data_IF_488178460973
#
_entry.id   IF_488178460973
#
_cell.length_a   1.000
_cell.length_b   1.000
_cell.length_c   1.000
_cell.angle_alpha   90.00
_cell.angle_beta   90.00
_cell.angle_gamma   90.00
#
_symmetry.space_group_name_H-M   'P 1'
#
loop_
_entity.id
_entity.type
_entity.pdbx_description
1 polymer ?
#
# COMPACT_ATOMS: atom_id res chain seq x y z
N UNK A 1 -7.79 -17.23 -19.39
CA UNK A 1 -6.18 -16.41 -19.79
C UNK A 1 -6.51 -15.10 -19.09
N UNK A 2 -8.02 -14.48 -19.17
CA UNK A 2 -8.41 -13.46 -18.70
C UNK A 2 -7.49 -12.92 -17.27
N UNK A 3 -7.35 -14.09 -16.45
CA UNK A 3 -6.82 -13.17 -14.87
C UNK A 3 -5.79 -13.73 -14.75
N UNK A 4 -5.00 -14.02 -15.65
CA UNK A 4 -3.42 -14.55 -15.73
C UNK A 4 -2.62 -13.07 -15.09
N UNK A 5 -1.67 -13.21 -14.08
CA UNK A 5 -0.78 -11.40 -13.94
C UNK A 5 0.07 -11.44 -14.74
N UNK A 6 0.55 -12.91 -16.11
CA UNK A 6 1.77 -12.82 -16.90
C UNK A 6 1.20 -11.36 -17.92
N UNK A 7 2.33 -10.79 -18.53
CA UNK A 7 2.42 -9.94 -19.97
C UNK A 7 1.15 -10.28 -20.94
N UNK A 8 0.08 -9.44 -20.88
CA UNK A 8 -0.81 -9.78 -21.80
C UNK A 8 -0.38 -8.73 -22.85
N UNK A 9 -0.21 -8.83 -24.13
CA UNK A 9 -0.10 -7.89 -25.17
C UNK A 9 -1.04 -6.69 -25.17
N UNK A 10 -2.61 -7.46 -25.26
CA UNK A 10 -3.43 -6.13 -24.87
C UNK A 10 -3.50 -5.06 -24.09
N UNK A 11 -3.24 -5.44 -22.62
CA UNK A 11 -2.89 -4.39 -21.55
C UNK A 11 -2.15 -3.75 -22.00
N UNK A 12 -0.83 -4.02 -22.73
CA UNK A 12 0.40 -3.57 -22.59
C UNK A 12 -0.13 -1.99 -23.97
N UNK A 13 -1.00 -2.28 -24.63
CA UNK A 13 -1.72 -1.61 -25.28
C UNK A 13 -2.48 -0.28 -24.66
N UNK A 14 -3.32 -0.61 -24.12
CA UNK A 14 -4.14 0.12 -22.95
C UNK A 14 -3.43 1.05 -22.00
N UNK A 15 -2.32 0.35 -21.67
CA UNK A 15 -1.22 1.06 -20.82
C UNK A 15 -0.37 2.39 -21.60
N UNK A 16 -0.19 1.98 -22.98
CA UNK A 16 0.51 2.96 -24.10
C UNK A 16 -0.30 3.92 -24.45
N UNK A 17 -1.51 3.65 -24.92
CA UNK A 17 -2.42 4.13 -25.07
C UNK A 17 -2.66 5.26 -24.08
N UNK A 18 -3.22 4.97 -22.57
CA UNK A 18 -3.42 5.92 -21.38
C UNK A 18 -2.02 6.34 -21.33
N UNK A 19 -0.54 6.00 -21.49
CA UNK A 19 0.52 7.00 -21.20
C UNK A 19 0.27 8.57 -22.21
N UNK A 20 0.05 8.01 -23.70
CA UNK A 20 0.11 9.10 -24.58
C UNK A 20 -1.18 10.06 -23.90
N UNK A 21 -2.30 9.64 -24.05
CA UNK A 21 -3.45 10.31 -23.54
C UNK A 21 -3.38 11.09 -22.35
N UNK A 22 -2.53 10.63 -21.24
CA UNK A 22 -2.64 11.30 -20.11
C UNK A 22 -1.29 12.19 -20.42
N UNK A 23 -0.38 12.24 -21.03
CA UNK A 23 0.62 12.88 -21.46
C UNK A 23 0.10 14.48 -22.02
N UNK A 24 -0.23 14.03 -23.19
CA UNK A 24 -1.06 15.02 -24.07
C UNK A 24 -2.26 15.70 -23.14
N UNK A 25 -3.22 15.22 -22.23
CA UNK A 25 -3.81 15.75 -21.34
C UNK A 25 -3.38 16.91 -20.70
N UNK A 26 -2.11 16.48 -20.35
CA UNK A 26 -1.17 16.89 -19.29
C UNK A 26 -0.58 18.34 -19.79
N UNK A 27 -0.23 18.01 -20.95
CA UNK A 27 0.55 19.10 -21.41
C UNK A 27 -0.46 20.36 -21.91
N UNK A 28 -1.78 20.12 -22.27
CA UNK A 28 -2.77 21.12 -22.48
C UNK A 28 -3.47 21.53 -21.40
N UNK A 29 -3.10 20.85 -20.56
CA UNK A 29 -3.40 21.41 -19.24
C UNK A 29 -2.72 22.64 -18.51
N UNK A 30 -0.93 22.03 -18.65
CA UNK A 30 -0.53 23.61 -18.32
C UNK A 30 -0.09 24.42 -18.93
N UNK A 31 -0.29 24.03 -20.59
CA UNK A 31 -0.35 25.04 -21.42
C UNK A 31 -1.70 26.56 -21.18
N UNK A 32 -2.44 25.41 -20.89
CA UNK A 32 -3.71 26.25 -20.20
C UNK A 32 -3.61 26.54 -19.14
N UNK A 33 -3.15 25.94 -18.17
CA UNK A 33 -3.18 26.87 -16.57
C UNK A 33 -1.93 28.23 -16.68
N UNK A 34 -1.00 28.14 -17.53
CA UNK A 34 0.31 28.89 -17.44
C UNK A 34 -0.47 30.08 -18.34
N UNK A 35 -0.88 29.77 -19.36
CA UNK A 35 -1.06 31.28 -20.78
C UNK A 35 -1.78 32.07 -19.60
N UNK A 36 -1.59 33.29 -19.90
CA UNK A 36 -2.41 34.07 -19.81
C UNK A 36 -3.71 34.66 -20.69
N UNK A 37 -4.85 34.91 -19.87
CA UNK A 37 -6.36 34.78 -20.31
C UNK A 37 -6.05 36.08 -22.09
N UNK A 38 -5.41 36.73 -22.19
CA UNK A 38 -5.38 37.78 -23.19
C UNK A 38 -4.96 36.84 -24.38
N UNK A 39 -3.89 36.07 -24.36
CA UNK A 39 -3.01 35.07 -25.37
C UNK A 39 -4.07 33.93 -25.41
N UNK A 40 -4.71 33.75 -25.04
CA UNK A 40 -5.79 32.37 -25.04
C UNK A 40 -6.94 32.83 -26.25
N UNK A 41 -7.66 34.28 -25.25
CA UNK A 41 -8.22 35.06 -26.26
C UNK A 41 -8.03 35.73 -27.22
N UNK A 42 -6.81 36.55 -27.64
CA UNK A 42 -6.24 37.02 -28.65
C UNK A 42 -6.24 36.55 -29.76
N UNK A 43 -5.34 35.96 -29.83
CA UNK A 43 -4.07 34.93 -30.44
C UNK A 43 -5.06 33.25 -30.59
N UNK A 44 -5.38 33.22 -30.34
CA UNK A 44 -5.94 31.29 -30.38
C UNK A 44 -7.60 31.91 -30.30
N UNK A 45 -8.04 32.52 -30.20
CA UNK A 45 -9.74 32.79 -30.35
C UNK A 45 -10.58 32.19 -29.50
N UNK A 46 -9.68 31.59 -28.14
CA UNK A 46 -10.84 30.90 -27.23
C UNK A 46 -11.25 31.69 -26.21
N UNK A 47 -12.79 32.11 -26.54
CA UNK A 47 -13.68 33.07 -25.80
C UNK A 47 -14.34 32.13 -24.71
N UNK A 48 -14.32 30.57 -24.74
CA UNK A 48 -15.08 29.72 -23.75
C UNK A 48 -14.05 28.98 -23.58
N UNK A 49 -13.13 29.15 -21.42
CA UNK A 49 -12.76 28.01 -21.23
C UNK A 49 -12.60 28.41 -19.97
N UNK A 50 -12.77 27.32 -19.23
CA UNK A 50 -12.75 26.81 -17.39
C UNK A 50 -11.73 28.24 -17.03
N UNK A 51 -12.50 28.72 -15.14
CA UNK A 51 -11.87 29.48 -14.60
C UNK A 51 -10.34 28.81 -14.11
N UNK A 52 -9.53 29.52 -14.21
CA UNK A 52 -7.90 29.03 -13.98
C UNK A 52 -8.05 29.34 -12.74
N UNK A 53 -8.76 29.29 -11.52
CA UNK A 53 -8.88 29.05 -10.69
C UNK A 53 -8.89 27.38 -10.38
N UNK A 54 -9.47 26.30 -11.47
CA UNK A 54 -9.83 25.24 -11.49
C UNK A 54 -8.17 24.69 -11.74
N UNK A 55 -7.09 25.61 -12.60
CA UNK A 55 -5.92 24.49 -12.53
C UNK A 55 -5.48 24.58 -10.94
N UNK A 56 -5.85 25.46 -9.96
CA UNK A 56 -4.88 25.27 -8.47
C UNK A 56 -6.10 24.15 -7.49
N UNK A 57 -7.57 24.26 -8.06
CA UNK A 57 -8.47 23.44 -7.30
C UNK A 57 -8.70 21.70 -7.20
N UNK A 58 -8.55 21.40 -8.63
CA UNK A 58 -8.08 20.00 -8.93
C UNK A 58 -6.71 19.38 -8.53
N UNK A 59 -5.85 20.20 -8.34
CA UNK A 59 -4.34 19.16 -7.55
C UNK A 59 -4.46 19.37 -6.14
N UNK A 60 -5.35 20.77 -5.67
CA UNK A 60 -6.04 20.60 -3.85
C UNK A 60 -6.44 19.69 -3.65
N UNK A 61 -7.85 19.54 -4.26
CA UNK A 61 -8.72 18.69 -3.68
C UNK A 61 -8.02 17.46 -3.98
N UNK A 62 -7.79 16.54 -5.06
CA UNK A 62 -6.56 15.12 -5.30
C UNK A 62 -5.93 14.98 -4.43
N UNK A 63 -4.98 15.83 -4.02
CA UNK A 63 -4.13 15.75 -2.77
C UNK A 63 -4.45 15.78 -1.32
N UNK A 64 -5.69 16.33 -1.63
CA UNK A 64 -6.28 16.23 -0.08
C UNK A 64 -7.85 14.70 -0.01
N UNK A 65 -7.93 14.71 -0.93
CA UNK A 65 -8.68 13.57 -1.04
C UNK A 65 -7.75 12.05 -1.10
N UNK A 66 -6.51 12.13 -1.33
CA UNK A 66 -5.54 11.12 -1.41
C UNK A 66 -5.10 10.99 0.07
N UNK A 67 -4.88 12.26 0.81
CA UNK A 67 -4.83 12.57 2.09
C UNK A 67 -5.30 11.87 3.07
N UNK A 68 -6.47 12.12 2.93
CA UNK A 68 -7.72 11.65 3.53
C UNK A 68 -8.06 9.95 3.04
N UNK A 69 -8.05 9.50 2.47
CA UNK A 69 -7.79 8.34 2.01
C UNK A 69 -6.70 7.53 2.31
N UNK A 70 -5.64 8.07 2.56
CA UNK A 70 -4.38 7.60 2.60
C UNK A 70 -4.08 6.98 4.92
N UNK A 71 -4.27 8.49 5.16
CA UNK A 71 -4.54 8.53 6.72
C UNK A 71 -5.78 8.16 7.55
N UNK A 72 -6.82 8.37 6.96
CA UNK A 72 -7.88 8.33 8.11
C UNK A 72 -8.60 7.23 7.27
N UNK A 73 -9.02 7.22 6.07
CA UNK A 73 -9.79 6.07 5.65
C UNK A 73 -9.17 4.58 5.51
N UNK A 74 -7.83 4.66 5.18
CA UNK A 74 -7.12 3.23 4.64
C UNK A 74 -6.97 2.63 6.10
N UNK A 75 -6.29 3.30 7.26
CA UNK A 75 -5.97 2.81 8.26
C UNK A 75 -7.35 2.80 9.33
N UNK A 76 -8.34 3.41 9.27
CA UNK A 76 -9.80 3.28 9.66
C UNK A 76 -10.29 1.64 8.79
N UNK A 77 -10.15 1.36 7.77
CA UNK A 77 -10.51 0.23 6.97
C UNK A 77 -9.40 -0.89 7.34
N UNK A 78 -8.23 -0.69 8.02
CA UNK A 78 -7.56 -2.01 8.35
C UNK A 78 -7.58 -2.53 10.00
N UNK A 79 -7.58 -1.15 10.49
CA UNK A 79 -8.64 -1.11 12.25
C UNK A 79 -10.27 -1.70 12.47
N UNK A 80 -10.90 -1.94 11.60
CA UNK A 80 -12.18 -2.48 11.48
C UNK A 80 -11.85 -3.78 11.12
N UNK A 81 -10.90 -4.13 10.20
CA UNK A 81 -10.77 -5.50 9.63
C UNK A 81 -9.68 -6.22 10.66
N UNK A 82 -9.04 -5.73 11.61
CA UNK A 82 -8.09 -6.35 11.85
C UNK A 82 -9.07 -6.79 13.89
N UNK A 83 -8.58 -8.24 14.11
CA UNK A 83 -9.77 -8.84 15.34
C UNK A 83 -9.20 -7.95 16.54
N UNK A 84 -9.95 -8.28 17.42
CA UNK A 84 -9.58 -7.31 19.04
C UNK A 84 -8.13 -8.15 19.56
N UNK A 85 -7.53 -7.02 20.08
CA UNK A 85 -6.34 -7.69 20.72
C UNK A 85 -5.73 -8.75 21.65
N UNK A 86 -7.21 -8.78 22.23
CA UNK A 86 -7.34 -10.17 23.20
C UNK A 86 -7.26 -11.35 22.55
N UNK A 87 -7.85 -11.38 21.31
CA UNK A 87 -8.21 -12.82 20.20
C UNK A 87 -6.34 -13.19 19.93
N UNK A 88 -7.25 -14.54 20.37
CA UNK A 88 -6.05 -15.64 19.98
C UNK A 88 -5.50 -15.79 18.93
N UNK A 89 -6.42 -15.63 17.38
CA UNK A 89 -5.98 -15.13 16.10
C UNK A 89 -4.62 -14.15 15.38
N UNK A 90 -4.70 -13.24 16.82
CA UNK A 90 -3.30 -12.46 16.40
C UNK A 90 -1.90 -13.18 17.12
N UNK A 91 -2.12 -14.16 17.70
CA UNK A 91 -1.24 -14.71 18.25
C UNK A 91 -0.38 -16.11 17.61
N UNK A 92 -1.73 -17.07 16.70
CA UNK A 92 -1.70 -18.09 15.96
C UNK A 92 -2.55 -18.44 15.29
N UNK A 93 -2.71 -18.33 13.96
CA UNK A 93 -3.44 -18.38 12.99
C UNK A 93 -3.49 -20.31 13.20
N UNK A 94 -4.86 -20.12 11.75
CA UNK A 94 -5.12 -21.89 10.94
C UNK A 94 -3.65 -22.64 10.77
N UNK A 95 -2.53 -21.74 9.99
CA UNK A 95 -1.65 -22.71 9.50
C UNK A 95 -0.74 -22.46 10.40
N UNK A 96 -0.63 -22.32 11.38
CA UNK A 96 0.76 -22.70 12.24
C UNK A 96 0.55 -24.05 12.84
N UNK A 97 1.66 -24.63 12.84
CA UNK A 97 2.66 -25.75 13.12
C UNK A 97 2.53 -25.88 14.19
N UNK A 98 2.23 -26.97 15.25
CA UNK A 98 2.37 -27.05 16.50
C UNK A 98 3.12 -27.99 16.28
N UNK A 99 4.50 -27.68 17.90
CA UNK A 99 5.60 -28.87 17.22
C UNK A 99 5.29 -30.09 18.23
N UNK A 100 5.53 -30.89 16.71
CA UNK A 100 5.82 -32.49 16.81
C UNK A 100 6.50 -33.03 17.46
N UNK A 101 6.45 -34.44 18.06
CA UNK A 101 7.39 -35.40 18.75
C UNK A 101 8.54 -35.71 17.62
N UNK A 102 9.59 -35.45 18.22
CA UNK A 102 11.01 -35.77 17.46
C UNK A 102 11.41 -37.48 17.20
N UNK A 103 11.41 -38.02 15.93
CA UNK A 103 11.99 -39.15 16.29
C UNK A 103 13.13 -39.45 16.55
N UNK A 104 13.90 -40.29 17.55
CA UNK A 104 14.66 -40.63 18.18
C UNK A 104 15.96 -40.87 17.17
N UNK A 105 17.03 -40.03 17.48
CA UNK A 105 18.19 -39.82 16.43
C UNK A 105 17.63 -39.30 15.42
N UNK A 106 16.23 -38.77 15.00
CA UNK A 106 16.39 -37.58 13.36
C UNK A 106 16.32 -36.11 14.07
N UNK A 107 15.79 -35.47 12.46
CA UNK A 107 15.94 -33.98 12.94
C UNK A 107 14.56 -33.55 12.97
N UNK A 108 14.31 -32.65 13.82
CA UNK A 108 12.58 -32.58 14.46
C UNK A 108 12.08 -32.21 13.05
N UNK A 109 10.80 -31.95 13.33
CA UNK A 109 9.93 -31.47 11.97
C UNK A 109 10.12 -30.19 12.38
N UNK A 110 9.93 -29.28 11.37
CA UNK A 110 9.39 -27.39 11.07
C UNK A 110 8.54 -27.33 11.67
N UNK A 111 8.38 -26.54 12.87
CA UNK A 111 7.00 -26.49 14.04
C UNK A 111 7.28 -24.81 14.46
N UNK A 112 6.47 -24.07 14.19
CA UNK A 112 6.20 -22.53 14.74
C UNK A 112 6.52 -22.48 16.17
N UNK A 113 7.63 -21.75 16.85
CA UNK A 113 7.94 -21.55 18.14
C UNK A 113 7.14 -20.21 18.32
N UNK A 114 6.63 -20.45 19.78
CA UNK A 114 5.71 -19.12 20.07
C UNK A 114 6.50 -17.35 20.47
N UNK A 115 6.40 -16.32 20.71
CA UNK A 115 6.89 -15.31 20.54
C UNK A 115 7.83 -15.18 21.66
N UNK A 116 6.60 -15.71 22.80
CA UNK A 116 7.16 -15.99 23.68
C UNK A 116 8.49 -16.78 24.44
N UNK A 117 8.99 -17.40 23.62
CA UNK A 117 9.85 -18.52 23.59
C UNK A 117 10.93 -17.75 22.98
N UNK A 118 11.13 -17.59 21.65
CA UNK A 118 11.76 -16.77 20.80
C UNK A 118 12.38 -15.78 21.95
N UNK A 119 11.85 -15.31 22.30
CA UNK A 119 12.37 -13.86 22.87
C UNK A 119 12.92 -14.34 24.17
N UNK A 120 12.48 -15.02 24.91
CA UNK A 120 13.28 -15.70 26.03
C UNK A 120 14.78 -16.55 25.59
N UNK A 121 14.84 -16.96 24.61
CA UNK A 121 16.00 -17.38 23.79
C UNK A 121 16.86 -16.13 23.53
N UNK A 122 16.30 -15.65 22.73
CA UNK A 122 17.43 -14.36 22.13
C UNK A 122 17.30 -13.42 23.09
N UNK A 123 16.71 -13.07 24.05
CA UNK A 123 16.87 -11.45 24.58
C UNK A 123 16.96 -11.65 26.21
N UNK A 124 16.15 -12.56 26.84
CA UNK A 124 15.68 -12.30 27.86
C UNK A 124 17.44 -13.29 28.83
N UNK A 125 18.32 -12.78 29.55
CA UNK A 125 19.73 -13.32 30.38
C UNK A 125 19.36 -14.88 30.85
N UNK A 126 19.76 -15.86 30.43
CA UNK A 126 20.35 -17.30 30.81
C UNK A 126 19.92 -17.13 32.73
N UNK A 127 18.83 -17.28 33.20
CA UNK A 127 18.94 -17.78 34.39
C UNK A 127 20.04 -18.83 35.11
N UNK A 128 20.99 -18.39 35.62
CA UNK A 128 22.21 -19.06 36.47
C UNK A 128 21.48 -19.58 37.46
N UNK A 129 21.41 -20.48 38.31
CA UNK A 129 20.75 -20.74 39.52
C UNK A 129 21.94 -20.59 40.56
N UNK A 130 21.63 -19.75 41.91
CA UNK A 130 22.36 -19.97 42.71
C UNK A 130 23.40 -21.22 42.99
N UNK A 131 24.28 -21.21 42.91
CA UNK A 131 25.17 -22.59 43.59
C UNK A 131 25.23 -22.37 45.41
N UNK A 132 24.28 -23.18 45.86
CA UNK A 132 24.05 -23.66 47.26
C UNK A 132 25.57 -24.54 47.58
N UNK A 133 26.44 -23.63 48.41
CA UNK A 133 27.50 -25.17 49.01
C UNK A 133 26.95 -26.21 50.17
#
# INVERSE_FOLDING_TARGET
MEHTPAPYAPRAVYGYAMYIGSNILFILYLVWSIVPDYILQDYLGLSYYPSKYWAIAIPVWALTALAIFAFIIYPAINLLMTPDIDDIRTITDSYAQPRKETVPGGVPPVSDIPITEVCRQLYLPKKTKPKYN
#
